data_IF_184360637914
#
_entry.id   IF_184360637914
#
_cell.length_a   1.000
_cell.length_b   1.000
_cell.length_c   1.000
_cell.angle_alpha   90.00
_cell.angle_beta   90.00
_cell.angle_gamma   90.00
#
_symmetry.space_group_name_H-M   'P 1'
#
loop_
_entity.id
_entity.type
_entity.pdbx_description
1 polymer ?
#
# COMPACT_ATOMS: atom_id res chain seq x y z
N UNK A 1 12.55 -8.82 -14.52
CA UNK A 1 12.75 -9.03 -12.83
C UNK A 1 12.26 -10.00 -12.51
N UNK A 2 12.55 -11.00 -11.49
CA UNK A 2 11.83 -11.62 -10.46
C UNK A 2 10.91 -11.18 -9.88
N UNK A 3 10.01 -11.64 -9.75
CA UNK A 3 8.78 -11.25 -8.50
C UNK A 3 8.80 -11.72 -7.13
N UNK A 4 9.83 -12.70 -6.90
CA UNK A 4 10.18 -12.93 -5.38
C UNK A 4 11.78 -11.73 -5.04
N UNK A 5 12.42 -11.15 -5.98
CA UNK A 5 13.70 -10.39 -5.70
C UNK A 5 12.95 -8.64 -5.76
N UNK A 6 12.03 -8.85 -6.62
CA UNK A 6 10.88 -7.31 -6.38
C UNK A 6 10.35 -7.21 -4.99
N UNK A 7 9.53 -8.12 -4.56
CA UNK A 7 9.47 -8.54 -3.40
C UNK A 7 10.57 -7.73 -2.05
N UNK A 8 11.23 -8.73 -2.30
CA UNK A 8 12.61 -8.43 -1.51
C UNK A 8 12.82 -7.02 -0.90
N UNK A 9 12.64 -6.69 -2.53
CA UNK A 9 13.53 -4.94 -2.59
C UNK A 9 12.26 -3.79 -1.74
N UNK A 10 11.08 -4.16 -2.09
CA UNK A 10 9.94 -3.40 -1.62
C UNK A 10 10.12 -4.16 0.01
N UNK A 11 9.95 -4.90 0.89
CA UNK A 11 10.07 -5.22 2.36
C UNK A 11 11.26 -4.55 2.46
N UNK A 12 12.41 -4.55 1.65
CA UNK A 12 13.78 -3.62 2.11
C UNK A 12 13.37 -2.34 2.61
N UNK A 13 12.50 -1.90 1.56
CA UNK A 13 12.08 -0.66 1.15
C UNK A 13 11.21 0.15 2.46
N UNK A 14 10.31 -1.24 2.70
CA UNK A 14 9.25 -0.30 3.69
C UNK A 14 10.08 -0.55 5.32
N UNK A 15 11.03 -1.49 5.56
CA UNK A 15 12.13 -1.44 6.65
C UNK A 15 12.62 0.29 6.78
N UNK A 16 13.16 0.29 5.87
CA UNK A 16 14.37 1.79 5.47
C UNK A 16 13.42 3.01 5.53
N UNK A 17 11.77 2.84 5.35
CA UNK A 17 11.08 3.92 5.87
C UNK A 17 10.52 3.82 7.14
N UNK A 18 10.82 2.77 7.84
CA UNK A 18 10.22 2.34 9.41
C UNK A 18 9.43 1.86 9.75
N UNK A 19 8.47 1.41 8.29
CA UNK A 19 7.52 -0.01 8.29
C UNK A 19 7.22 -0.81 9.57
N UNK A 20 6.58 -1.22 10.22
CA UNK A 20 7.02 -2.45 10.98
C UNK A 20 5.65 -2.75 11.31
N UNK A 21 4.74 -2.76 11.05
CA UNK A 21 3.60 -3.55 10.73
C UNK A 21 2.58 -3.16 9.40
N UNK A 22 2.11 -4.61 9.20
CA UNK A 22 1.96 -4.11 7.54
C UNK A 22 0.44 -5.43 7.69
N UNK A 23 -0.84 -4.52 7.09
CA UNK A 23 -1.70 -5.58 6.87
C UNK A 23 -1.96 -5.94 5.61
N UNK A 24 -2.34 -7.12 5.08
CA UNK A 24 -2.41 -7.50 3.69
C UNK A 24 -3.37 -8.38 3.44
N UNK A 25 -4.30 -7.71 2.07
CA UNK A 25 -5.06 -8.79 1.64
C UNK A 25 -4.53 -10.00 0.78
N UNK A 26 -5.14 -11.17 0.68
CA UNK A 26 -4.84 -12.38 -0.72
C UNK A 26 -4.53 -11.50 -2.17
N UNK A 27 -3.91 -11.62 -2.61
CA UNK A 27 -4.58 -11.25 -4.13
C UNK A 27 -3.21 -11.84 -5.19
N UNK A 28 -3.29 -12.76 -6.07
CA UNK A 28 -2.50 -13.48 -7.21
C UNK A 28 -1.26 -12.29 -7.25
N UNK A 29 -1.56 -11.78 -8.01
CA UNK A 29 -0.02 -10.56 -8.47
C UNK A 29 0.86 -10.11 -7.50
N UNK A 30 0.53 -9.92 -5.85
CA UNK A 30 0.96 -9.76 -5.17
C UNK A 30 1.48 -10.33 -4.01
N UNK A 31 1.22 -11.84 -4.20
CA UNK A 31 1.55 -12.81 -3.49
C UNK A 31 2.31 -13.07 -3.30
N UNK A 32 4.17 -12.73 -3.98
CA UNK A 32 5.15 -12.79 -3.59
C UNK A 32 5.57 -12.09 -2.50
N UNK A 33 5.25 -10.54 -2.54
CA UNK A 33 4.90 -9.45 -1.74
C UNK A 33 4.45 -10.00 -0.55
N UNK A 34 3.33 -10.00 -0.47
CA UNK A 34 2.80 -10.80 1.17
C UNK A 34 3.62 -11.60 1.39
N UNK A 35 4.30 -12.83 0.53
CA UNK A 35 4.75 -13.92 1.33
C UNK A 35 6.17 -13.48 2.07
N UNK A 36 6.91 -11.93 1.63
CA UNK A 36 7.88 -11.47 1.70
C UNK A 36 7.64 -11.02 3.24
N UNK A 37 6.56 -10.00 3.07
CA UNK A 37 6.16 -9.23 4.35
C UNK A 37 5.89 -10.62 5.96
N UNK A 38 5.40 -11.80 5.62
CA UNK A 38 4.69 -12.22 6.45
C UNK A 38 6.45 -13.51 6.90
N UNK A 39 7.60 -13.12 6.15
CA UNK A 39 8.63 -14.13 6.46
C UNK A 39 9.48 -12.87 6.93
N UNK A 40 9.31 -11.78 7.28
CA UNK A 40 10.31 -10.33 8.00
C UNK A 40 10.01 -10.38 9.19
N UNK A 41 10.82 -11.13 10.14
CA UNK A 41 10.63 -10.78 11.48
C UNK A 41 10.38 -9.66 12.16
N UNK A 42 11.16 -7.87 11.67
CA UNK A 42 10.86 -6.82 12.25
C UNK A 42 9.63 -6.22 11.22
N UNK A 43 8.88 -7.23 10.99
CA UNK A 43 7.42 -6.16 10.23
C UNK A 43 6.29 -7.60 11.23
N UNK A 44 5.84 -6.72 11.67
CA UNK A 44 4.19 -7.26 12.52
C UNK A 44 3.39 -7.67 10.89
N UNK A 45 3.01 -8.98 10.43
CA UNK A 45 2.06 -8.82 9.38
C UNK A 45 0.47 -9.58 9.97
N UNK A 46 -0.17 -8.65 9.34
CA UNK A 46 -1.85 -9.30 9.65
C UNK A 46 -2.38 -9.45 8.62
N UNK A 47 -2.85 -10.60 8.44
CA UNK A 47 -3.77 -11.16 6.96
C UNK A 47 -5.25 -10.42 7.11
N UNK A 48 -5.68 -10.04 6.22
CA UNK A 48 -7.03 -9.77 6.23
C UNK A 48 -8.05 -11.13 5.52
N UNK A 49 -9.53 -10.63 6.18
CA UNK A 49 -10.47 -11.61 5.26
C UNK A 49 -10.86 -10.14 4.59
N UNK A 50 -11.61 -8.87 4.68
CA UNK A 50 -11.93 -7.69 3.89
C UNK A 50 -10.83 -6.67 3.98
N UNK A 51 -10.56 -5.89 3.08
CA UNK A 51 -9.63 -4.73 2.90
C UNK A 51 -10.15 -3.77 3.33
N UNK A 52 -11.25 -3.63 4.12
CA UNK A 52 -12.02 -2.17 5.06
C UNK A 52 -11.69 -2.78 6.25
N UNK A 53 -11.14 -3.49 6.68
CA UNK A 53 -11.21 -4.00 8.19
C UNK A 53 -9.47 -3.82 8.34
N UNK A 54 -8.80 -3.83 7.53
CA UNK A 54 -7.02 -3.03 7.50
C UNK A 54 -7.59 -1.82 7.72
N UNK A 55 -8.18 -1.48 7.41
CA UNK A 55 -8.31 0.69 7.41
C UNK A 55 -8.14 0.46 9.00
N UNK A 56 -9.33 -0.42 10.15
CA UNK A 56 -9.31 -0.15 11.20
C UNK A 56 -8.40 -0.83 11.84
N UNK A 57 -7.36 -2.14 11.57
CA UNK A 57 -6.36 -2.28 12.21
C UNK A 57 -5.68 -1.45 11.71
N UNK A 58 -5.08 -0.98 11.13
CA UNK A 58 -4.08 0.01 11.17
C UNK A 58 -3.90 1.33 11.60
N UNK A 59 -5.45 1.88 11.84
CA UNK A 59 -5.95 3.22 12.22
C UNK A 59 -5.12 2.60 14.09
N UNK A 60 -5.68 1.69 14.30
CA UNK A 60 -5.29 1.36 15.91
C UNK A 60 -4.20 0.92 16.28
N UNK A 61 -3.32 0.03 15.27
CA UNK A 61 -1.84 0.13 15.24
C UNK A 61 -1.49 1.49 15.54
N UNK A 62 -1.53 2.46 14.48
CA UNK A 62 -0.81 3.57 14.43
C UNK A 62 -1.02 4.00 15.48
N UNK A 63 -2.35 4.64 16.20
CA UNK A 63 -2.18 5.31 17.55
C UNK A 63 -1.84 4.72 18.85
N UNK A 64 -0.91 3.45 18.44
CA UNK A 64 -0.06 2.81 19.90
C UNK A 64 1.35 2.82 18.81
N UNK A 65 1.46 4.00 18.47
CA UNK A 65 3.18 4.05 17.77
C UNK A 65 3.60 3.37 16.67
N UNK A 66 2.79 2.49 16.14
CA UNK A 66 3.58 2.00 15.16
C UNK A 66 3.28 2.26 13.61
N UNK A 67 4.29 2.16 12.94
CA UNK A 67 4.23 2.72 11.78
C UNK A 67 3.32 1.59 10.52
N UNK A 68 2.39 1.94 9.65
CA UNK A 68 1.69 1.17 9.49
C UNK A 68 1.22 1.06 8.25
N UNK A 69 1.44 0.27 7.03
CA UNK A 69 1.15 -0.01 5.67
C UNK A 69 0.08 -1.07 5.80
N UNK A 70 -1.04 -0.45 5.17
CA UNK A 70 -2.05 -1.27 4.15
C UNK A 70 -1.91 -1.65 2.52
N UNK A 71 -1.81 -3.34 2.43
CA UNK A 71 -1.12 -3.78 1.46
C UNK A 71 -2.18 -4.28 0.59
N UNK A 72 -3.20 -3.89 -0.41
CA UNK A 72 -4.20 -4.27 -1.05
C UNK A 72 -4.06 -4.19 -2.51
N UNK A 73 -5.47 -4.61 -3.04
CA UNK A 73 -5.62 -3.99 -4.65
C UNK A 73 -6.72 -3.20 -4.77
N UNK A 74 -6.27 -2.43 -6.07
CA UNK A 74 -7.21 -0.87 -5.86
C UNK A 74 -8.53 -1.12 -6.42
N UNK A 75 -9.27 -2.28 -6.40
CA UNK A 75 -10.42 -2.84 -6.32
C UNK A 75 -10.88 -2.44 -4.92
N UNK A 76 -10.09 -3.58 -3.67
CA UNK A 76 -9.99 -2.97 -2.34
C UNK A 76 -9.88 -1.98 -1.74
N UNK A 77 -9.54 -0.49 -2.71
CA UNK A 77 -9.13 0.80 -2.09
C UNK A 77 -10.45 1.13 -2.23
N UNK A 78 -11.40 0.88 -3.28
CA UNK A 78 -12.17 1.53 -3.79
C UNK A 78 -13.52 1.21 -2.96
N UNK A 79 -13.06 0.12 -2.40
CA UNK A 79 -14.30 -0.47 -1.02
C UNK A 79 -13.89 0.08 -0.24
N UNK A 80 -12.60 0.35 0.02
CA UNK A 80 -12.16 0.89 1.88
C UNK A 80 -12.76 2.14 1.76
N UNK A 81 -12.51 3.18 0.55
CA UNK A 81 -13.05 4.46 0.86
C UNK A 81 -13.96 5.42 2.08
N UNK A 82 -14.78 4.55 2.02
CA UNK A 82 -15.82 5.14 3.31
C UNK A 82 -14.85 4.81 5.14
N UNK A 83 -13.93 3.79 4.94
CA UNK A 83 -13.53 3.45 6.53
C UNK A 83 -12.06 4.37 6.32
N UNK A 84 -11.31 4.80 4.75
CA UNK A 84 -9.83 6.02 4.76
C UNK A 84 -10.80 7.16 5.08
N UNK A 85 -12.17 7.02 4.84
CA UNK A 85 -12.86 8.65 5.38
C UNK A 85 -12.76 8.82 6.60
N UNK A 86 -14.00 7.64 6.96
CA UNK A 86 -14.88 8.31 8.48
C UNK A 86 -13.28 7.73 9.45
N UNK A 87 -12.03 6.97 9.47
CA UNK A 87 -11.53 7.15 10.15
C UNK A 87 -9.92 7.59 9.27
N UNK A 88 -9.35 7.21 8.78
CA UNK A 88 -8.23 8.03 8.86
C UNK A 88 -7.73 9.18 8.68
N UNK A 89 -8.69 9.97 7.64
CA UNK A 89 -9.03 10.81 7.25
C UNK A 89 -9.21 12.33 8.00
N UNK A 90 -10.42 11.66 9.00
CA UNK A 90 -11.58 12.12 9.57
C UNK A 90 -10.38 12.01 11.26
N UNK A 91 -9.66 11.24 11.54
CA UNK A 91 -9.15 11.31 12.67
C UNK A 91 -7.29 11.83 12.59
N UNK A 92 -6.85 12.11 11.55
CA UNK A 92 -5.58 12.58 10.64
C UNK A 92 -4.82 11.21 11.04
N UNK A 93 -4.45 9.88 10.75
CA UNK A 93 -4.06 9.05 11.18
C UNK A 93 -2.98 8.47 10.11
N UNK A 94 -2.21 8.94 10.23
CA UNK A 94 -1.14 8.53 9.15
C UNK A 94 -1.12 7.14 8.57
N UNK A 95 -1.10 6.65 7.67
CA UNK A 95 -1.21 5.19 6.91
C UNK A 95 -0.37 5.28 6.09
N UNK A 96 0.17 4.30 5.52
CA UNK A 96 0.63 3.96 3.83
C UNK A 96 -0.18 3.13 3.36
N UNK A 97 -1.08 3.44 2.44
CA UNK A 97 -1.49 2.70 1.04
C UNK A 97 -0.76 1.87 0.26
N UNK A 98 -0.40 0.88 0.48
CA UNK A 98 0.66 -0.07 -1.16
C UNK A 98 -1.14 -0.58 -1.43
N UNK A 99 -0.46 0.12 -2.78
CA UNK A 99 -1.99 -0.42 -3.48
C UNK A 99 -1.23 -1.14 -5.08
N UNK A 100 -1.63 -2.50 -5.23
CA UNK A 100 -1.41 -2.94 -6.59
C UNK A 100 -2.10 -1.77 -8.05
N UNK A 101 -1.79 -1.55 -8.42
CA UNK A 101 -2.73 -0.83 -9.62
C UNK A 101 -2.88 -1.63 -10.77
N UNK A 102 -4.20 -2.49 -10.67
CA UNK A 102 -4.35 -2.91 -11.39
C UNK A 102 -4.98 -2.02 -12.86
N UNK A 103 -4.69 -2.46 -13.95
CA UNK A 103 -5.76 -1.97 -15.08
C UNK A 103 -4.83 -0.62 -15.67
N UNK A 104 -3.16 -0.35 -14.97
CA UNK A 104 -2.19 0.81 -15.39
C UNK A 104 -1.44 -0.21 -16.57
N UNK A 105 -0.86 0.76 -17.43
CA UNK A 105 0.20 0.68 -18.53
C UNK A 105 0.67 -0.93 -18.85
N UNK A 106 0.55 -1.26 -19.39
CA UNK A 106 0.43 -2.63 -19.49
C UNK A 106 0.20 -3.71 -19.15
N UNK A 107 -1.12 -3.60 -18.26
CA UNK A 107 -1.69 -4.82 -17.96
C UNK A 107 -3.26 -4.89 -19.00
N UNK A 108 -3.72 -6.23 -18.87
CA UNK A 108 -4.50 -6.85 -19.82
C UNK A 108 -5.89 -7.04 -19.19
N UNK A 109 -6.00 -6.17 -17.87
CA UNK A 109 -7.40 -6.74 -17.19
C UNK A 109 -7.95 -5.18 -16.40
N UNK A 110 -9.22 -4.97 -15.59
CA UNK A 110 -9.36 -4.08 -14.24
C UNK A 110 -9.08 -3.00 -14.94
N UNK A 111 -8.91 -2.56 -15.89
CA UNK A 111 -8.78 -1.09 -17.18
C UNK A 111 -9.66 -0.15 -15.98
N UNK A 112 -11.15 -0.54 -16.09
CA UNK A 112 -11.68 0.65 -15.45
C UNK A 112 -11.71 1.20 -14.00
N UNK A 113 -11.47 -0.29 -13.06
CA UNK A 113 -10.51 0.00 -11.87
C UNK A 113 -9.66 0.90 -12.11
N UNK A 114 -8.35 0.74 -12.46
CA UNK A 114 -7.33 1.37 -12.71
C UNK A 114 -7.76 2.70 -13.25
N UNK A 115 -8.82 2.98 -14.32
CA UNK A 115 -9.02 4.40 -14.39
C UNK A 115 -9.29 5.21 -13.27
N UNK A 116 -10.04 4.99 -12.53
CA UNK A 116 -10.60 5.61 -11.80
C UNK A 116 -10.18 5.28 -10.06
N UNK A 117 -9.17 4.95 -9.97
CA UNK A 117 -8.35 4.81 -9.13
C UNK A 117 -7.73 5.66 -8.90
N UNK A 118 -6.79 7.15 -9.27
CA UNK A 118 -6.08 8.30 -9.20
C UNK A 118 -7.24 9.24 -8.62
N UNK A 119 -8.36 9.35 -9.51
CA UNK A 119 -9.40 10.21 -9.53
C UNK A 119 -9.90 10.12 -8.14
N UNK A 120 -10.48 8.80 -7.61
CA UNK A 120 -10.94 8.75 -6.18
C UNK A 120 -9.66 9.05 -4.97
N UNK A 121 -8.89 8.74 -5.25
CA UNK A 121 -7.93 9.42 -4.07
C UNK A 121 -7.31 10.71 -4.33
N UNK A 122 -7.33 11.60 -5.46
CA UNK A 122 -7.76 12.85 -5.40
C UNK A 122 -8.51 13.25 -4.47
N UNK A 123 -10.11 12.66 -5.02
CA UNK A 123 -11.47 13.72 -4.85
C UNK A 123 -11.28 13.34 -3.18
N UNK A 124 -11.17 12.08 -2.51
CA UNK A 124 -10.06 11.87 -0.96
C UNK A 124 -9.20 12.76 -0.58
N UNK A 125 -8.54 13.36 -1.10
CA UNK A 125 -7.65 14.61 -0.84
C UNK A 125 -6.01 13.85 -0.45
N UNK A 126 -5.94 12.31 -0.62
CA UNK A 126 -4.63 11.45 -0.41
C UNK A 126 -3.49 11.33 -1.56
N UNK A 127 -2.86 12.16 -0.77
CA UNK A 127 -1.40 12.24 -2.39
C UNK A 127 -1.08 10.84 -2.76
N UNK A 128 -0.85 10.62 -4.08
CA UNK A 128 -0.77 9.46 -4.85
C UNK A 128 0.73 9.55 -5.18
N UNK A 129 1.19 8.51 -5.43
CA UNK A 129 2.95 7.96 -6.57
C UNK A 129 2.65 6.99 -7.04
N UNK A 130 2.96 7.14 -8.20
CA UNK A 130 3.31 5.49 -8.91
C UNK A 130 4.14 5.16 -9.02
N UNK A 131 4.50 3.86 -8.37
CA UNK A 131 6.15 2.85 -8.34
C UNK A 131 5.81 2.14 -9.30
N UNK A 132 7.18 2.80 -10.32
CA UNK A 132 7.19 1.64 -11.74
C UNK A 132 8.49 1.16 -11.67
N UNK A 133 9.39 1.88 -11.03
CA UNK A 133 11.10 1.76 -11.21
C UNK A 133 11.21 0.87 -9.91
N UNK A 134 11.55 -0.44 -10.03
CA UNK A 134 12.40 -0.93 -8.55
C UNK A 134 13.85 -0.08 -7.99
N UNK A 135 14.23 0.88 -8.83
CA UNK A 135 15.08 1.58 -8.09
C UNK A 135 14.74 2.75 -6.97
N UNK A 136 13.60 3.06 -7.62
CA UNK A 136 13.18 4.37 -6.58
C UNK A 136 12.26 3.84 -5.51
N UNK A 137 11.88 2.07 -5.31
CA UNK A 137 11.02 1.54 -4.55
C UNK A 137 11.87 3.03 -3.11
N UNK A 138 13.27 2.55 -2.60
CA UNK A 138 13.33 3.34 -1.17
C UNK A 138 13.04 4.37 -1.14
N UNK A 139 13.24 5.67 -2.25
CA UNK A 139 12.96 6.72 -1.81
C UNK A 139 11.83 6.91 -1.95
N UNK A 140 10.81 6.38 -2.73
CA UNK A 140 9.60 6.68 -2.90
C UNK A 140 8.84 6.12 -1.64
N UNK A 141 9.00 4.94 -0.90
CA UNK A 141 8.66 4.52 0.54
C UNK A 141 9.25 5.61 1.54
N UNK A 142 10.27 6.31 1.72
CA UNK A 142 10.76 6.81 2.45
C UNK A 142 9.63 8.12 2.42
N UNK A 143 9.66 8.64 1.12
CA UNK A 143 9.29 10.30 1.14
C UNK A 143 7.50 9.72 1.40
N UNK A 144 7.30 8.67 1.06
CA UNK A 144 5.63 8.79 1.35
C UNK A 144 5.14 8.85 2.68
N UNK A 145 6.15 7.68 3.59
CA UNK A 145 6.03 7.70 5.12
C UNK A 145 5.98 9.05 5.33
N UNK A 146 7.37 9.58 5.17
CA UNK A 146 7.81 11.11 5.79
C UNK A 146 6.38 11.99 5.63
N UNK A 147 5.92 12.23 4.36
CA UNK A 147 4.88 12.65 4.03
C UNK A 147 3.75 12.54 4.77
N UNK A 148 3.30 11.09 4.68
CA UNK A 148 2.11 10.38 5.88
C UNK A 148 2.07 10.95 7.58
N UNK A 149 3.29 10.93 7.95
CA UNK A 149 3.51 11.34 9.04
C UNK A 149 3.39 13.02 9.70
N UNK A 150 3.79 13.63 8.65
CA UNK A 150 3.74 15.12 8.59
C UNK A 150 2.68 15.76 8.49
N UNK A 151 2.21 15.39 7.67
CA UNK A 151 0.63 15.61 7.21
C UNK A 151 -0.57 15.34 7.89
N UNK A 152 -0.18 14.08 8.62
CA UNK A 152 -1.08 13.62 9.83
C UNK A 152 -2.15 13.14 8.28
N UNK A 153 -2.05 12.19 7.39
CA UNK A 153 -2.86 11.78 6.36
C UNK A 153 -2.16 10.59 5.88
N UNK A 154 -3.35 9.48 5.35
CA UNK A 154 -2.94 8.71 4.48
C UNK A 154 -2.16 9.42 3.33
N UNK A 155 -1.39 8.65 2.50
CA UNK A 155 -0.50 8.43 1.37
C UNK A 155 -0.29 7.36 0.81
N UNK A 156 -0.96 7.17 -0.61
CA UNK A 156 -1.04 6.09 -1.52
C UNK A 156 0.16 5.72 -2.27
N UNK A 157 0.74 4.39 -2.32
CA UNK A 157 1.85 4.59 -3.37
C UNK A 157 1.20 3.06 -4.06
N UNK A 158 1.03 3.50 -5.28
CA UNK A 158 0.59 2.99 -6.69
C UNK A 158 1.47 1.83 -7.12
N UNK A 159 1.88 0.76 -6.67
CA UNK A 159 2.35 -0.34 -7.29
C UNK A 159 2.12 -0.65 -8.61
N UNK A 160 2.89 -0.62 -9.90
CA UNK A 160 2.59 -0.77 -11.17
C UNK A 160 3.13 -2.74 -11.37
N UNK A 161 2.67 -3.62 -12.24
CA UNK A 161 3.05 -4.64 -12.61
C UNK A 161 4.52 -4.85 -12.54
N UNK A 162 5.60 -3.78 -13.12
CA UNK A 162 6.78 -3.58 -13.67
C UNK A 162 7.66 -3.53 -12.30
N UNK A 163 7.14 -3.14 -11.18
CA UNK A 163 8.18 -2.81 -9.84
C UNK A 163 7.55 -3.87 -9.25
N UNK A 164 6.66 -4.60 -9.50
CA UNK A 164 6.14 -6.02 -8.79
C UNK A 164 6.84 -6.82 -9.54
N UNK A 165 7.32 -6.88 -10.77
CA UNK A 165 7.95 -7.90 -11.52
C UNK A 165 7.14 -9.17 -11.75
N UNK A 166 5.66 -9.20 -11.85
CA UNK A 166 5.05 -9.62 -12.47
C UNK A 166 4.70 -9.12 -13.86
N UNK A 167 4.37 -11.13 -14.68
CA UNK A 167 3.66 -10.44 -15.88
C UNK A 167 2.61 -10.05 -16.37
#
# INVERSE_FOLDING_TARGET
MDSKKAAQIIVQGLKKAGLNFVATLPDLKIVELIRAVDKDPDIKHVPLCREEEGVGICAGASLTGKKTALLMQNGGLLNSCNGLTTTCLQFQIPILLLVYYAGDLGDRGFTTVGSVTEPVLEGLGIRTYVLRRTEEVEETLRGAQILAEDSKKPVAVLLTKSVLGVK
#
